data_IF_998589532292
#
_entry.id   IF_998589532292
#
_cell.length_a   1.000
_cell.length_b   1.000
_cell.length_c   1.000
_cell.angle_alpha   90.00
_cell.angle_beta   90.00
_cell.angle_gamma   90.00
#
_symmetry.space_group_name_H-M   'P 1'
#
loop_
_entity.id
_entity.type
_entity.pdbx_description
1 polymer ?
#
# COMPACT_ATOMS: atom_id res chain seq x y z
N UNK A 1 -15.52 -40.82 21.39
CA UNK A 1 -16.58 -39.56 22.01
C UNK A 1 -15.91 -38.78 23.36
N UNK A 2 -15.06 -37.81 22.79
CA UNK A 2 -14.10 -36.61 23.61
C UNK A 2 -15.30 -35.46 24.18
N UNK A 3 -15.20 -35.69 25.45
CA UNK A 3 -15.65 -34.60 26.23
C UNK A 3 -14.62 -33.14 26.23
N UNK A 4 -15.55 -32.58 25.12
CA UNK A 4 -14.39 -30.96 25.24
C UNK A 4 -15.20 -29.99 26.83
N UNK A 5 -14.57 -29.81 27.78
CA UNK A 5 -14.50 -29.48 28.75
C UNK A 5 -14.15 -27.80 28.79
N UNK A 6 -15.47 -27.35 28.53
CA UNK A 6 -15.46 -25.41 28.30
C UNK A 6 -14.85 -25.22 29.43
N UNK A 7 -13.76 -24.14 29.22
CA UNK A 7 -13.40 -23.50 30.72
C UNK A 7 -14.35 -22.53 30.73
N UNK A 8 -14.76 -22.23 31.87
CA UNK A 8 -15.74 -21.64 32.76
C UNK A 8 -14.94 -20.41 32.85
N UNK A 9 -15.57 -19.24 32.52
CA UNK A 9 -14.98 -18.03 32.97
C UNK A 9 -15.60 -17.48 33.91
N UNK A 10 -14.67 -17.33 34.80
CA UNK A 10 -14.56 -16.61 36.17
C UNK A 10 -15.28 -15.69 36.50
N UNK A 11 -16.47 -15.24 36.12
CA UNK A 11 -17.34 -14.22 36.23
C UNK A 11 -16.83 -13.49 37.59
N UNK A 12 -16.14 -12.02 37.68
CA UNK A 12 -15.26 -11.36 38.68
C UNK A 12 -16.23 -10.17 39.40
N UNK A 13 -15.97 -9.62 40.21
CA UNK A 13 -17.15 -8.59 40.39
C UNK A 13 -16.52 -7.19 39.58
N UNK A 14 -17.60 -6.27 39.34
CA UNK A 14 -17.14 -5.27 38.87
C UNK A 14 -16.20 -4.33 39.53
N UNK A 15 -16.02 -4.00 40.42
CA UNK A 15 -14.74 -3.47 41.66
C UNK A 15 -13.97 -4.39 41.34
N UNK A 16 -13.75 -5.18 40.96
CA UNK A 16 -12.37 -6.64 40.89
C UNK A 16 -11.95 -6.58 39.69
N UNK A 17 -13.32 -6.15 38.18
CA UNK A 17 -13.14 -6.18 37.19
C UNK A 17 -11.95 -5.05 36.98
N UNK A 18 -12.49 -3.62 37.50
CA UNK A 18 -11.83 -2.31 37.20
C UNK A 18 -10.20 -2.52 37.78
N UNK A 19 -10.46 -3.40 38.77
CA UNK A 19 -8.67 -2.88 39.65
C UNK A 19 -7.89 -3.83 38.69
N UNK A 20 -8.35 -5.01 38.21
CA UNK A 20 -7.25 -5.97 37.15
C UNK A 20 -7.32 -5.31 36.10
N UNK A 21 -8.47 -4.43 35.21
CA UNK A 21 -8.29 -3.52 34.19
C UNK A 21 -7.19 -1.95 34.20
N UNK A 22 -7.26 -1.78 35.49
CA UNK A 22 -6.57 -0.52 35.63
C UNK A 22 -4.87 -1.27 35.79
N UNK A 23 -4.65 -2.09 36.49
CA UNK A 23 -3.44 -3.03 36.39
C UNK A 23 -2.69 -3.69 35.33
N UNK A 24 -3.30 -3.90 34.58
CA UNK A 24 -3.11 -4.05 32.73
C UNK A 24 -2.91 -3.04 32.08
N UNK A 25 -3.65 -1.66 32.37
CA UNK A 25 -3.47 -0.71 31.49
C UNK A 25 -2.07 -0.06 32.31
N UNK A 26 -1.67 0.23 33.48
CA UNK A 26 -0.46 0.47 34.03
C UNK A 26 0.67 -0.42 33.16
N UNK A 27 0.43 -1.57 33.63
CA UNK A 27 1.60 -2.59 33.05
C UNK A 27 2.11 -2.11 31.41
N UNK A 28 1.09 -2.02 30.76
CA UNK A 28 1.17 -1.76 29.16
C UNK A 28 2.09 -0.39 29.25
N UNK A 29 1.60 0.97 29.99
CA UNK A 29 1.70 2.27 29.63
C UNK A 29 3.42 2.25 30.10
N UNK A 30 3.68 1.44 31.80
CA UNK A 30 4.96 1.18 31.57
C UNK A 30 5.94 0.54 30.61
N UNK A 31 5.44 -0.75 29.88
CA UNK A 31 5.85 -1.37 29.25
C UNK A 31 6.85 -0.08 27.73
N UNK A 32 5.25 0.60 27.02
CA UNK A 32 5.62 1.54 26.15
C UNK A 32 6.70 2.76 27.03
N UNK A 33 6.62 3.10 27.80
CA UNK A 33 7.38 4.73 29.00
C UNK A 33 8.70 3.46 28.72
N UNK A 34 8.85 2.46 29.25
CA UNK A 34 10.76 1.97 28.97
C UNK A 34 10.99 1.52 27.67
N UNK A 35 10.02 1.02 26.64
CA UNK A 35 10.68 1.48 25.21
C UNK A 35 11.32 2.37 24.56
N UNK A 36 10.42 4.08 25.26
CA UNK A 36 10.59 5.14 24.36
C UNK A 36 11.63 5.55 25.72
N UNK A 37 11.83 5.99 26.49
CA UNK A 37 12.45 6.50 27.53
C UNK A 37 14.04 5.59 27.85
N UNK A 38 12.96 4.62 28.78
CA UNK A 38 13.71 3.70 29.65
C UNK A 38 13.09 3.29 30.78
N UNK A 39 13.80 2.51 31.69
CA UNK A 39 13.34 2.50 33.24
C UNK A 39 13.61 3.36 33.95
N UNK A 40 12.44 3.45 34.88
CA UNK A 40 12.66 4.35 35.89
C UNK A 40 11.70 5.48 35.66
N UNK A 41 11.69 6.17 34.50
CA UNK A 41 10.46 7.20 34.28
C UNK A 41 9.23 7.51 34.64
N UNK A 42 8.65 5.40 34.43
CA UNK A 42 7.25 5.32 34.43
C UNK A 42 6.94 5.37 36.30
N UNK A 43 7.69 5.52 37.33
CA UNK A 43 7.87 5.28 38.54
C UNK A 43 7.39 6.80 38.77
N UNK A 44 7.78 7.79 38.19
CA UNK A 44 7.92 9.38 38.58
C UNK A 44 6.35 9.65 37.96
N UNK A 45 5.57 8.89 37.40
CA UNK A 45 4.39 9.47 37.50
C UNK A 45 3.15 8.94 38.50
N UNK A 46 2.92 10.11 39.06
CA UNK A 46 2.16 9.55 40.45
C UNK A 46 0.89 8.40 40.05
N UNK A 47 0.07 7.77 41.16
CA UNK A 47 -1.15 7.18 40.95
C UNK A 47 -1.88 7.93 40.74
N UNK A 48 -2.35 8.88 41.29
CA UNK A 48 -3.50 10.10 40.76
C UNK A 48 -3.33 10.05 39.73
N UNK A 49 -2.63 10.51 38.90
CA UNK A 49 -2.38 10.37 37.29
C UNK A 49 -2.27 9.37 35.98
N UNK A 50 -2.01 8.58 36.85
CA UNK A 50 -2.58 7.18 36.20
C UNK A 50 -4.09 6.64 36.62
N UNK A 51 -4.59 6.90 37.20
CA UNK A 51 -5.80 6.68 37.71
C UNK A 51 -6.71 8.10 36.58
N UNK A 52 -6.15 8.92 36.09
CA UNK A 52 -6.63 9.97 35.31
C UNK A 52 -6.58 9.74 34.10
N UNK A 53 -5.50 9.08 33.49
CA UNK A 53 -4.92 8.18 32.42
C UNK A 53 -6.08 7.27 32.22
N UNK A 54 -6.38 6.45 32.91
CA UNK A 54 -7.20 5.16 33.09
C UNK A 54 -8.31 5.41 32.59
N UNK A 55 -8.70 6.40 33.56
CA UNK A 55 -10.20 7.30 32.99
C UNK A 55 -10.42 8.23 31.81
N UNK A 56 -9.47 8.66 31.89
CA UNK A 56 -9.21 9.25 30.25
C UNK A 56 -8.70 8.30 28.64
N UNK A 57 -9.07 7.23 29.04
CA UNK A 57 -8.14 6.06 28.24
C UNK A 57 -8.20 6.16 26.78
N UNK A 58 -7.48 6.12 26.11
CA UNK A 58 -8.28 6.36 24.52
C UNK A 58 -8.98 4.89 23.96
N UNK A 59 -9.98 5.31 23.38
CA UNK A 59 -10.60 3.76 23.23
C UNK A 59 -9.89 3.48 21.69
N UNK A 60 -9.61 1.87 21.06
CA UNK A 60 -8.61 1.42 20.42
C UNK A 60 -9.09 2.14 18.81
N UNK A 61 -8.08 2.37 17.94
CA UNK A 61 -8.61 2.77 17.07
C UNK A 61 -9.08 1.54 15.74
N UNK A 62 -10.45 2.41 15.46
CA UNK A 62 -11.36 1.89 14.78
C UNK A 62 -11.02 2.61 13.25
N UNK A 63 -11.71 1.91 12.19
CA UNK A 63 -11.83 2.24 10.75
C UNK A 63 -13.45 2.60 10.63
N UNK A 64 -13.61 3.72 10.51
CA UNK A 64 -15.41 3.43 10.02
C UNK A 64 -15.15 3.76 8.39
N UNK A 65 -16.15 3.14 7.77
CA UNK A 65 -16.00 3.04 6.28
C UNK A 65 -17.17 3.41 5.96
N UNK A 66 -16.59 5.00 5.21
CA UNK A 66 -17.99 5.49 4.38
C UNK A 66 -18.60 4.61 3.48
N UNK A 67 -20.12 4.60 3.05
CA UNK A 67 -20.83 4.11 2.53
C UNK A 67 -20.20 3.64 0.65
N UNK A 68 -19.85 5.04 0.34
CA UNK A 68 -19.60 6.07 -0.98
C UNK A 68 -17.97 4.62 -0.96
N UNK A 69 -17.46 4.07 -0.49
CA UNK A 69 -16.16 3.69 -0.15
C UNK A 69 -16.55 2.50 -0.57
N UNK A 70 -16.47 1.64 0.36
CA UNK A 70 -16.72 0.04 0.26
C UNK A 70 -18.12 0.05 0.60
N UNK A 71 -19.43 -0.77 -0.74
CA UNK A 71 -20.88 -1.19 -0.40
C UNK A 71 -20.85 -2.24 0.14
N UNK A 72 -20.01 -3.33 -0.15
CA UNK A 72 -20.73 -4.66 0.48
C UNK A 72 -20.56 -5.12 1.66
N UNK A 73 -21.37 -5.29 2.46
CA UNK A 73 -21.44 -5.51 3.65
C UNK A 73 -20.25 -6.89 4.09
N UNK A 74 -19.76 -7.73 3.19
CA UNK A 74 -18.94 -8.99 3.48
C UNK A 74 -17.29 -8.08 3.43
N UNK A 75 -17.27 -7.28 2.39
CA UNK A 75 -16.22 -6.83 1.76
C UNK A 75 -15.97 -5.79 2.97
N UNK A 76 -16.72 -4.94 3.41
CA UNK A 76 -17.13 -4.03 5.08
C UNK A 76 -16.00 -4.66 6.05
N UNK A 77 -16.45 -5.93 6.30
CA UNK A 77 -16.14 -6.91 7.41
C UNK A 77 -14.82 -7.19 7.35
N UNK A 78 -14.64 -7.90 5.74
CA UNK A 78 -12.90 -8.41 5.52
C UNK A 78 -12.22 -7.28 5.89
N UNK A 79 -12.22 -5.64 5.04
CA UNK A 79 -11.49 -4.67 5.31
C UNK A 79 -11.09 -4.56 7.04
N UNK A 80 -11.75 -4.67 7.50
CA UNK A 80 -12.44 -3.81 8.75
C UNK A 80 -11.30 -5.12 10.04
N UNK A 81 -11.60 -6.94 9.43
CA UNK A 81 -10.61 -7.41 10.05
C UNK A 81 -9.53 -7.59 9.53
N UNK A 82 -8.83 -7.05 8.48
CA UNK A 82 -7.61 -6.91 7.79
C UNK A 82 -6.64 -5.82 8.92
N UNK A 83 -7.61 -4.23 8.85
CA UNK A 83 -7.34 -3.40 9.34
C UNK A 83 -6.89 -3.71 10.59
N UNK A 84 -7.90 -4.26 11.27
CA UNK A 84 -7.37 -4.51 12.82
C UNK A 84 -6.08 -5.30 13.06
N UNK A 85 -6.18 -6.80 11.92
CA UNK A 85 -4.82 -7.02 12.22
C UNK A 85 -3.26 -6.60 11.49
N UNK A 86 -3.55 -6.20 11.09
CA UNK A 86 -2.41 -4.49 10.61
C UNK A 86 -2.19 -3.69 11.83
N UNK A 87 -2.87 -3.10 12.79
CA UNK A 87 -2.85 -2.69 14.03
C UNK A 87 -1.94 -3.38 14.83
N UNK A 88 -1.68 -4.54 14.78
CA UNK A 88 -0.75 -5.40 15.89
C UNK A 88 0.61 -5.72 14.99
N UNK A 89 0.90 -4.92 13.62
CA UNK A 89 1.90 -5.13 13.27
C UNK A 89 2.85 -4.13 14.33
N UNK A 90 4.31 -4.51 14.57
CA UNK A 90 5.52 -3.48 15.50
C UNK A 90 5.76 -2.73 14.72
N UNK A 91 5.41 -1.59 14.10
CA UNK A 91 6.16 -0.55 12.96
C UNK A 91 6.36 0.79 13.61
N UNK A 92 6.34 0.69 14.69
CA UNK A 92 7.07 2.44 15.28
C UNK A 92 8.23 2.58 16.41
N UNK A 93 9.13 2.90 15.11
CA UNK A 93 10.70 2.57 15.93
C UNK A 93 10.45 4.03 16.80
N UNK A 94 11.42 3.54 18.06
CA UNK A 94 11.10 4.24 19.65
C UNK A 94 12.62 4.98 19.49
N UNK A 95 13.09 6.27 19.97
CA UNK A 95 14.58 6.68 19.48
C UNK A 95 15.65 5.75 20.16
N UNK A 96 15.07 4.56 21.18
CA UNK A 96 16.31 3.60 21.65
C UNK A 96 15.95 2.43 20.80
N UNK A 97 15.68 2.41 19.60
CA UNK A 97 15.27 1.09 18.51
C UNK A 97 14.84 0.24 18.81
N UNK A 98 13.71 0.11 20.27
CA UNK A 98 12.49 -0.61 20.30
C UNK A 98 11.64 -0.31 19.54
N UNK A 99 10.29 -1.68 19.55
CA UNK A 99 9.29 -1.28 18.44
C UNK A 99 7.62 -1.33 19.37
N UNK A 100 7.04 -0.32 18.44
CA UNK A 100 5.73 -0.01 19.47
C UNK A 100 4.88 -0.71 18.14
N UNK A 101 3.76 -1.54 18.87
CA UNK A 101 2.34 -1.63 17.58
C UNK A 101 2.36 -0.59 17.82
N UNK A 102 1.69 -1.01 16.26
CA UNK A 102 0.19 0.51 15.65
C UNK A 102 -0.92 0.69 16.75
N UNK A 103 -1.41 -0.03 16.99
CA UNK A 103 -2.83 -0.53 18.34
C UNK A 103 -2.17 0.40 19.25
N UNK A 104 -0.98 0.11 19.67
CA UNK A 104 -0.35 1.04 21.37
C UNK A 104 0.08 2.59 20.38
N UNK A 105 0.49 2.70 19.69
CA UNK A 105 0.84 3.68 19.41
C UNK A 105 -0.13 5.11 19.13
N UNK A 106 -1.53 4.29 18.17
CA UNK A 106 -2.56 5.23 18.20
C UNK A 106 -3.76 5.30 19.50
N UNK A 107 -3.44 4.68 20.97
CA UNK A 107 -4.08 4.73 22.07
C UNK A 107 -2.97 5.35 23.17
N UNK A 108 -1.92 4.03 23.90
CA UNK A 108 -1.29 4.56 25.04
C UNK A 108 -0.17 5.21 24.53
N UNK A 109 1.08 5.33 23.40
CA UNK A 109 1.44 6.17 23.01
C UNK A 109 1.40 7.52 23.30
N UNK A 110 -0.40 7.76 22.55
CA UNK A 110 -0.72 9.33 22.08
C UNK A 110 -1.32 9.66 23.69
N UNK A 111 -1.71 8.73 24.39
CA UNK A 111 -2.20 9.29 25.56
C UNK A 111 -1.32 9.97 26.60
N UNK A 112 -0.14 8.71 26.65
CA UNK A 112 1.54 9.37 27.22
C UNK A 112 1.79 10.44 27.01
N UNK A 113 2.46 10.66 25.62
CA UNK A 113 2.99 12.11 25.17
C UNK A 113 2.01 13.00 25.42
N UNK A 114 0.76 13.14 25.04
CA UNK A 114 -0.28 14.03 25.54
C UNK A 114 -0.32 14.17 26.47
N UNK A 115 -0.51 13.29 27.47
CA UNK A 115 -0.59 13.85 28.92
C UNK A 115 0.79 14.56 29.75
N UNK A 116 1.95 13.83 29.39
CA UNK A 116 3.38 14.55 29.91
C UNK A 116 3.01 16.00 29.55
N UNK A 117 2.98 15.97 27.56
CA UNK A 117 3.06 17.42 27.30
C UNK A 117 1.90 18.48 27.25
N UNK A 118 0.93 18.07 28.05
CA UNK A 118 0.14 19.24 28.34
C UNK A 118 -0.63 19.29 30.22
N UNK A 119 0.29 18.14 30.66
CA UNK A 119 -0.43 18.20 32.17
C UNK A 119 0.53 19.50 32.93
N UNK A 120 -0.27 19.86 33.72
CA UNK A 120 0.52 21.15 34.60
C UNK A 120 1.39 20.50 35.33
N UNK A 121 2.45 21.07 35.66
CA UNK A 121 3.83 20.65 36.50
C UNK A 121 2.99 20.54 37.77
N UNK A 122 2.26 21.11 38.64
CA UNK A 122 2.38 21.26 39.97
C UNK A 122 1.08 20.07 39.96
N UNK A 123 0.90 19.20 39.09
CA UNK A 123 0.26 17.61 39.01
C UNK A 123 1.45 16.32 39.39
N UNK A 124 2.68 16.92 39.07
CA UNK A 124 3.59 15.90 38.98
C UNK A 124 5.14 16.41 39.28
N UNK A 125 5.60 16.11 40.70
CA UNK A 125 6.60 16.55 41.36
C UNK A 125 7.99 16.63 40.72
N UNK A 126 7.71 15.21 39.71
CA UNK A 126 9.21 15.48 38.98
C UNK A 126 8.87 15.63 37.18
N UNK A 127 7.91 16.79 36.76
CA UNK A 127 7.56 17.01 35.95
C UNK A 127 8.50 17.34 34.85
N UNK A 128 9.50 18.33 35.01
CA UNK A 128 10.69 19.01 34.15
C UNK A 128 11.25 17.61 33.94
N UNK A 129 11.31 16.54 34.78
CA UNK A 129 12.26 15.07 34.62
C UNK A 129 11.69 14.57 33.41
N UNK A 130 10.51 14.68 33.64
CA UNK A 130 9.69 13.53 32.56
C UNK A 130 9.33 14.24 31.07
N UNK A 131 9.24 15.96 31.00
CA UNK A 131 9.06 16.57 29.97
C UNK A 131 10.34 16.45 28.93
N UNK A 132 11.37 16.47 29.98
CA UNK A 132 12.71 16.35 29.43
C UNK A 132 12.95 14.99 28.66
N UNK A 133 12.32 14.32 28.77
CA UNK A 133 13.05 12.58 28.11
C UNK A 133 11.85 12.78 27.06
N UNK A 134 10.85 12.61 27.69
CA UNK A 134 9.40 12.85 26.83
C UNK A 134 9.53 14.01 25.39
N UNK A 135 10.03 14.65 25.73
CA UNK A 135 9.89 16.13 24.40
C UNK A 135 10.21 15.51 23.09
N UNK A 136 11.14 14.45 22.91
CA UNK A 136 11.47 14.46 21.45
C UNK A 136 9.61 13.57 20.88
N UNK A 137 9.18 12.87 21.60
CA UNK A 137 8.06 12.12 21.40
C UNK A 137 7.00 12.97 21.44
N UNK A 138 6.41 14.13 21.85
CA UNK A 138 5.35 15.19 21.33
C UNK A 138 5.00 15.46 20.70
N UNK A 139 4.10 15.58 20.15
CA UNK A 139 3.36 15.56 19.57
C UNK A 139 3.23 16.57 18.28
N UNK A 140 3.90 17.78 18.70
CA UNK A 140 4.67 18.45 17.50
C UNK A 140 5.63 18.44 17.22
N UNK A 141 6.66 17.32 17.35
CA UNK A 141 7.74 17.20 17.32
C UNK A 141 7.85 15.84 16.00
N UNK A 142 9.41 16.35 15.45
CA UNK A 142 9.49 15.25 14.68
C UNK A 142 9.09 13.46 14.04
N UNK A 143 9.91 12.91 15.43
CA UNK A 143 9.07 11.50 15.89
C UNK A 143 7.72 11.32 16.00
N UNK A 144 7.27 12.13 16.13
CA UNK A 144 5.50 11.84 15.83
C UNK A 144 5.16 12.00 14.84
N UNK A 145 5.60 12.88 13.65
CA UNK A 145 5.21 13.14 12.66
C UNK A 145 5.44 12.22 11.38
N UNK A 146 6.68 11.77 11.56
CA UNK A 146 7.33 10.79 11.18
C UNK A 146 6.97 9.34 11.62
N UNK A 147 6.51 8.84 12.93
CA UNK A 147 5.79 7.61 12.84
C UNK A 147 4.10 7.41 12.48
N UNK A 148 3.08 8.81 12.73
CA UNK A 148 2.08 8.76 12.36
C UNK A 148 2.25 8.83 10.58
N UNK A 149 3.05 9.44 9.74
CA UNK A 149 3.14 9.25 8.41
C UNK A 149 3.52 7.75 8.09
N UNK A 150 4.10 6.98 8.25
CA UNK A 150 4.73 5.78 8.87
C UNK A 150 3.63 4.84 9.01
N UNK A 151 2.61 5.18 10.01
CA UNK A 151 1.67 4.03 10.35
C UNK A 151 0.37 4.43 9.64
N UNK A 152 0.09 5.50 8.99
CA UNK A 152 -0.97 6.17 8.01
C UNK A 152 -0.60 5.08 7.08
N UNK A 153 0.79 5.35 6.21
CA UNK A 153 1.21 5.13 5.05
C UNK A 153 0.95 3.15 4.57
N UNK A 154 1.81 2.92 6.11
CA UNK A 154 1.52 1.48 6.16
C UNK A 154 0.22 0.89 6.13
N UNK A 155 -0.78 1.57 7.60
CA UNK A 155 -1.69 0.77 7.29
C UNK A 155 -3.27 1.64 5.70
N UNK A 156 -3.10 2.54 5.40
CA UNK A 156 -3.56 2.73 4.05
C UNK A 156 -3.03 2.08 2.43
N UNK A 157 -2.01 1.01 2.82
CA UNK A 157 -1.65 0.74 1.65
C UNK A 157 -2.19 -0.61 0.63
N UNK A 158 -3.75 -1.09 1.74
CA UNK A 158 -4.85 -1.65 1.34
C UNK A 158 -5.97 -0.66 0.31
N UNK A 159 -5.84 0.56 0.77
CA UNK A 159 -6.75 1.69 0.47
C UNK A 159 -6.65 1.70 -1.54
N UNK A 160 -5.33 1.17 -1.75
CA UNK A 160 -4.54 1.42 -3.42
C UNK A 160 -6.03 0.04 -4.29
N UNK A 161 -6.32 -0.88 -3.48
CA UNK A 161 -7.27 -2.06 -3.73
C UNK A 161 -8.97 -1.51 -4.43
N UNK A 162 -9.34 -0.41 -3.64
CA UNK A 162 -10.33 0.16 -3.47
C UNK A 162 -10.54 1.44 -4.54
N UNK A 163 -9.40 1.48 -5.36
CA UNK A 163 -9.35 2.95 -6.58
C UNK A 163 -10.17 2.44 -7.63
N UNK A 164 -10.89 3.46 -8.11
CA UNK A 164 -11.93 3.54 -9.34
C UNK A 164 -11.82 4.57 -10.01
N UNK A 165 -11.26 4.37 -11.45
CA UNK A 165 -11.00 5.49 -11.99
C UNK A 165 -12.12 6.48 -12.45
N UNK A 166 -13.45 6.43 -12.55
CA UNK A 166 -14.25 7.15 -12.24
C UNK A 166 -14.61 7.38 -10.78
N UNK A 167 -15.08 7.29 -9.89
CA UNK A 167 -15.30 7.43 -8.92
C UNK A 167 -14.44 8.06 -7.56
N UNK A 168 -13.11 7.99 -8.36
CA UNK A 168 -11.83 7.86 -7.34
C UNK A 168 -11.22 7.11 -6.18
N UNK A 169 -9.92 7.37 -5.54
CA UNK A 169 -9.28 6.93 -4.63
C UNK A 169 -9.84 7.31 -3.31
N UNK A 170 -8.94 6.72 -2.43
CA UNK A 170 -9.35 6.33 -1.06
C UNK A 170 -8.36 6.63 0.01
N UNK A 171 -8.64 7.52 0.58
CA UNK A 171 -7.60 7.85 1.90
C UNK A 171 -8.12 7.78 3.17
N UNK A 172 -7.80 8.38 4.48
CA UNK A 172 -7.81 8.18 5.26
C UNK A 172 -8.24 9.77 5.71
N UNK A 173 -9.47 10.15 6.48
CA UNK A 173 -9.43 10.95 7.09
C UNK A 173 -9.27 10.90 8.59
N UNK A 174 -8.38 11.52 9.35
CA UNK A 174 -8.00 11.33 10.48
C UNK A 174 -9.21 12.61 11.41
N UNK A 175 -9.41 13.29 11.11
CA UNK A 175 -10.22 14.61 12.15
C UNK A 175 -11.01 13.63 13.10
N UNK A 176 -11.77 12.57 13.56
CA UNK A 176 -11.94 11.58 14.45
C UNK A 176 -11.31 11.53 15.47
N UNK A 177 -9.88 10.97 14.82
CA UNK A 177 -8.63 11.36 16.05
C UNK A 177 -8.98 11.99 17.36
N UNK A 178 -8.52 11.80 18.73
CA UNK A 178 -8.25 12.44 19.59
C UNK A 178 -7.69 13.18 19.66
N UNK A 179 -6.46 13.24 19.00
CA UNK A 179 -5.20 14.39 19.05
C UNK A 179 -5.64 15.35 18.10
N UNK A 180 -6.48 15.45 17.27
CA UNK A 180 -7.00 16.31 16.12
C UNK A 180 -8.81 17.24 17.05
N UNK A 181 -8.96 16.45 17.60
CA UNK A 181 -10.62 16.94 17.72
C UNK A 181 -10.69 16.28 19.78
N UNK A 182 -10.39 17.40 20.35
CA UNK A 182 -11.10 16.91 22.26
C UNK A 182 -12.48 16.15 22.35
N UNK A 183 -12.82 16.08 21.34
CA UNK A 183 -13.81 15.12 21.41
C UNK A 183 -13.92 13.94 20.84
N UNK A 184 -13.19 13.40 20.01
CA UNK A 184 -12.62 12.05 18.81
C UNK A 184 -12.96 11.41 19.82
N UNK A 185 -13.35 9.95 18.86
CA UNK A 185 -13.49 8.69 19.24
C UNK A 185 -12.72 7.88 19.13
N UNK A 186 -11.47 8.09 18.37
CA UNK A 186 -10.21 7.45 18.06
C UNK A 186 -10.75 6.66 16.69
N UNK A 187 -11.18 7.12 16.02
CA UNK A 187 -11.81 6.39 14.71
C UNK A 187 -11.02 7.65 13.31
N UNK A 188 -10.71 6.61 12.13
CA UNK A 188 -10.59 6.86 11.62
C UNK A 188 -11.73 6.74 10.15
N UNK A 189 -11.71 7.54 9.03
CA UNK A 189 -12.71 7.10 8.20
C UNK A 189 -12.15 7.06 6.88
N UNK A 190 -12.48 6.25 6.39
CA UNK A 190 -12.12 6.02 4.91
C UNK A 190 -13.07 7.23 4.18
N UNK A 191 -11.74 8.00 3.20
CA UNK A 191 -13.08 9.03 1.62
C UNK A 191 -12.61 8.60 0.92
N UNK A 192 -13.64 8.73 -0.23
CA UNK A 192 -12.77 8.58 -1.63
C UNK A 192 -13.17 10.54 -1.86
N UNK A 193 -11.79 10.71 -2.42
CA UNK A 193 -11.25 11.40 -3.17
C UNK A 193 -11.39 11.32 -4.69
N UNK A 194 -12.02 12.65 -5.67
CA UNK A 194 -12.30 12.23 -7.08
C UNK A 194 -10.80 12.47 -7.61
N UNK A 195 -10.85 11.59 -8.63
CA UNK A 195 -9.79 11.72 -9.63
C UNK A 195 -9.92 12.89 -10.37
N UNK A 196 -9.27 13.67 -11.14
CA UNK A 196 -9.31 14.47 -12.49
C UNK A 196 -9.61 13.71 -13.91
N UNK A 197 -10.25 14.01 -14.01
CA UNK A 197 -11.13 13.64 -15.12
C UNK A 197 -11.31 13.90 -16.24
N UNK A 198 -10.47 13.60 -17.65
CA UNK A 198 -10.90 14.04 -18.79
C UNK A 198 -11.34 13.26 -20.00
N UNK A 199 -11.87 14.01 -21.12
CA UNK A 199 -11.96 12.97 -22.43
C UNK A 199 -11.30 13.16 -23.48
N UNK A 200 -10.77 11.95 -24.32
CA UNK A 200 -10.12 11.97 -25.61
C UNK A 200 -10.55 11.51 -26.71
N UNK A 201 -10.40 11.92 -28.18
CA UNK A 201 -11.32 11.06 -29.03
C UNK A 201 -9.81 10.52 -29.77
N UNK A 202 -10.28 8.85 -29.72
CA UNK A 202 -9.04 8.27 -30.43
C UNK A 202 -10.40 7.34 -31.29
N UNK A 203 -10.16 7.43 -32.40
CA UNK A 203 -10.45 6.67 -33.70
C UNK A 203 -11.86 7.03 -33.84
N UNK A 204 -12.63 8.18 -33.52
CA UNK A 204 -13.55 8.47 -34.00
C UNK A 204 -14.85 8.24 -32.11
N UNK A 205 -13.96 7.99 -31.07
CA UNK A 205 -14.60 7.10 -29.78
C UNK A 205 -14.35 8.06 -28.85
N UNK A 206 -14.79 8.73 -28.21
CA UNK A 206 -15.04 9.45 -27.20
C UNK A 206 -14.48 8.28 -26.00
N UNK A 207 -13.32 8.44 -25.11
CA UNK A 207 -12.92 7.66 -23.78
C UNK A 207 -12.71 8.54 -22.95
N UNK A 208 -13.43 8.14 -21.47
CA UNK A 208 -12.86 9.01 -20.46
C UNK A 208 -11.36 8.59 -20.47
N UNK A 209 -10.36 9.45 -19.57
CA UNK A 209 -8.77 9.45 -19.19
C UNK A 209 -9.21 9.99 -17.75
N UNK A 210 -8.11 9.55 -16.83
CA UNK A 210 -7.81 10.10 -15.21
C UNK A 210 -6.70 10.42 -15.50
N UNK A 211 -5.72 11.48 -14.68
CA UNK A 211 -4.95 12.28 -14.61
C UNK A 211 -4.19 11.17 -13.17
N UNK A 212 -2.95 11.08 -13.86
CA UNK A 212 -1.98 10.17 -12.61
C UNK A 212 -1.72 11.22 -11.93
N UNK A 213 -1.18 11.00 -10.51
CA UNK A 213 -0.80 11.80 -9.02
C UNK A 213 -0.17 10.58 -8.19
N UNK A 214 0.74 11.72 -7.64
CA UNK A 214 0.95 10.93 -5.96
C UNK A 214 -0.20 11.33 -5.19
N UNK A 215 -1.39 10.64 -5.32
CA UNK A 215 -2.32 10.69 -3.79
C UNK A 215 -1.70 10.73 -2.30
N UNK A 216 -1.72 11.53 -1.82
CA UNK A 216 -1.69 11.48 -0.23
C UNK A 216 -2.39 10.42 0.45
N UNK A 217 -2.06 9.44 1.37
CA UNK A 217 -2.63 8.52 2.61
C UNK A 217 -3.62 9.47 3.03
N UNK A 218 -3.43 10.70 3.75
CA UNK A 218 -4.31 11.36 4.39
C UNK A 218 -5.08 12.83 3.56
N UNK A 219 -6.26 12.67 4.12
CA UNK A 219 -7.07 13.97 3.57
C UNK A 219 -6.86 15.24 3.85
N UNK A 220 -6.78 15.91 3.04
CA UNK A 220 -6.52 17.53 2.93
C UNK A 220 -5.17 17.56 2.53
N UNK A 221 -4.27 16.59 2.50
CA UNK A 221 -2.80 17.35 1.27
C UNK A 221 -3.23 17.07 0.33
N UNK A 222 -2.70 18.25 -0.80
CA UNK A 222 -3.38 18.26 -2.08
C UNK A 222 -2.13 17.12 -2.68
N UNK A 223 -2.98 16.74 -4.17
CA UNK A 223 -2.59 15.11 -5.06
C UNK A 223 -1.42 16.00 -5.81
N UNK A 224 -0.18 15.71 -5.71
CA UNK A 224 1.04 15.79 -6.83
C UNK A 224 0.86 15.49 -7.91
N UNK A 225 -0.06 16.04 -8.71
CA UNK A 225 0.11 15.57 -10.12
C UNK A 225 1.34 15.44 -10.89
N UNK A 226 1.22 14.23 -11.51
CA UNK A 226 2.62 14.35 -12.36
C UNK A 226 2.71 14.65 -13.64
N UNK A 227 3.61 15.39 -14.10
CA UNK A 227 3.86 16.17 -14.89
C UNK A 227 5.19 16.01 -16.15
N UNK A 228 5.54 15.64 -17.05
CA UNK A 228 6.07 14.76 -17.57
C UNK A 228 6.93 15.91 -18.68
N UNK A 229 7.96 15.99 -19.27
CA UNK A 229 8.46 16.57 -20.04
C UNK A 229 9.21 15.46 -21.04
N UNK A 230 9.28 15.77 -22.50
CA UNK A 230 9.58 14.70 -23.46
C UNK A 230 10.56 14.65 -23.42
N UNK A 231 11.64 15.31 -22.89
CA UNK A 231 13.16 14.79 -22.70
C UNK A 231 13.58 13.85 -21.75
N UNK A 232 12.41 13.79 -20.27
CA UNK A 232 11.96 12.56 -19.51
C UNK A 232 12.31 11.00 -20.10
N UNK A 233 10.95 11.40 -21.13
CA UNK A 233 10.72 10.22 -22.02
C UNK A 233 11.61 9.96 -23.30
N UNK A 234 12.96 10.85 -23.05
CA UNK A 234 14.08 10.05 -24.03
C UNK A 234 13.82 11.10 -25.75
N UNK A 235 13.14 12.03 -25.60
CA UNK A 235 12.85 12.86 -26.56
C UNK A 235 13.78 13.73 -26.82
N UNK A 236 14.48 13.90 -27.60
CA UNK A 236 15.08 14.94 -27.74
C UNK A 236 14.95 16.04 -28.65
N UNK A 237 14.39 16.17 -29.67
CA UNK A 237 14.31 16.77 -31.30
C UNK A 237 13.13 17.38 -30.81
N UNK A 238 12.38 17.49 -29.77
CA UNK A 238 10.74 17.65 -29.37
C UNK A 238 10.97 19.57 -29.26
N UNK A 239 10.50 20.33 -29.94
CA UNK A 239 10.53 21.86 -30.24
C UNK A 239 9.86 22.67 -28.87
N UNK A 240 8.61 21.59 -28.66
CA UNK A 240 8.10 21.96 -26.91
C UNK A 240 8.72 21.13 -25.99
N UNK A 241 8.99 20.99 -25.03
CA UNK A 241 9.86 20.52 -23.84
C UNK A 241 9.58 20.84 -22.77
N UNK A 242 7.90 21.54 -22.57
CA UNK A 242 6.92 22.04 -21.53
C UNK A 242 6.69 20.69 -20.69
N UNK A 243 6.61 20.95 -18.92
CA UNK A 243 6.38 19.85 -18.54
C UNK A 243 4.29 19.10 -18.61
N UNK A 244 3.96 18.17 -19.90
CA UNK A 244 2.66 18.09 -19.87
C UNK A 244 2.16 17.43 -18.92
N UNK A 245 0.74 17.08 -18.96
CA UNK A 245 -0.18 16.25 -18.19
C UNK A 245 0.20 14.78 -18.07
N UNK A 246 0.45 13.89 -17.16
CA UNK A 246 0.12 12.42 -18.13
C UNK A 246 -1.67 11.89 -17.84
N UNK A 247 -2.14 11.22 -18.51
CA UNK A 247 -3.32 10.44 -17.96
C UNK A 247 -3.31 8.54 -18.44
N UNK A 248 -4.75 8.28 -17.64
CA UNK A 248 -4.81 6.76 -18.27
C UNK A 248 -6.25 6.46 -18.83
N UNK A 249 -5.78 5.63 -19.62
CA UNK A 249 -7.10 4.90 -19.92
C UNK A 249 -7.90 3.91 -19.07
N UNK A 250 -9.07 3.71 -18.48
CA UNK A 250 -9.61 2.63 -17.96
C UNK A 250 -8.63 1.20 -18.54
N UNK A 251 -8.72 1.04 -20.65
CA UNK A 251 -8.01 -0.25 -20.68
C UNK A 251 -6.68 -0.40 -20.06
N UNK A 252 -6.01 0.68 -19.93
CA UNK A 252 -4.43 0.22 -19.42
C UNK A 252 -4.73 -0.30 -18.12
N UNK A 253 -5.58 0.26 -17.17
CA UNK A 253 -5.99 -0.09 -15.57
C UNK A 253 -6.28 -1.49 -15.78
N UNK A 254 -6.83 -1.98 -16.72
CA UNK A 254 -7.69 -3.71 -16.77
C UNK A 254 -6.92 -4.64 -17.44
N UNK A 255 -5.93 -4.04 -18.30
CA UNK A 255 -4.77 -4.91 -19.05
C UNK A 255 -3.80 -5.17 -17.77
N UNK A 256 -3.51 -4.35 -16.73
CA UNK A 256 -2.54 -4.46 -15.86
C UNK A 256 -3.04 -5.63 -15.07
N UNK A 257 -4.36 -4.88 -14.60
CA UNK A 257 -4.87 -5.92 -13.43
C UNK A 257 -5.07 -7.74 -14.33
N UNK A 258 -5.71 -7.72 -15.58
CA UNK A 258 -5.84 -8.99 -15.94
C UNK A 258 -4.71 -9.52 -16.03
N UNK A 259 -3.91 -8.69 -16.58
CA UNK A 259 -2.56 -9.46 -17.11
C UNK A 259 -1.21 -9.59 -16.37
N UNK A 260 -1.35 -9.06 -15.28
CA UNK A 260 0.12 -8.49 -14.05
C UNK A 260 -0.77 -9.42 -12.78
N UNK A 261 -2.27 -9.56 -12.54
CA UNK A 261 -2.50 -9.61 -11.04
C UNK A 261 -2.10 -8.72 -10.17
N UNK A 262 -1.98 -7.44 -10.89
CA UNK A 262 -1.41 -6.17 -10.03
C UNK A 262 -2.96 -4.94 -9.96
N UNK A 263 -3.60 -4.97 -8.81
CA UNK A 263 -4.60 -4.29 -8.60
C UNK A 263 -4.57 -2.51 -9.19
N UNK A 264 -5.53 -2.00 -10.52
CA UNK A 264 -5.57 -0.70 -10.56
C UNK A 264 -4.93 0.30 -9.87
N UNK A 265 -5.46 0.66 -8.82
CA UNK A 265 -4.91 1.63 -7.73
C UNK A 265 -3.35 1.35 -7.44
N UNK A 266 -2.49 0.41 -7.62
CA UNK A 266 -1.09 0.23 -7.52
C UNK A 266 -0.84 1.66 -8.84
N UNK A 267 -1.22 1.21 -9.43
CA UNK A 267 -0.74 1.67 -10.74
C UNK A 267 -0.22 3.56 -10.37
N UNK A 268 -1.38 4.00 -9.67
CA UNK A 268 -1.36 5.59 -9.90
C UNK A 268 0.42 5.42 -8.39
N UNK A 269 0.42 4.79 -7.26
CA UNK A 269 1.69 5.02 -6.65
C UNK A 269 3.08 4.29 -7.50
N UNK A 270 2.73 3.22 -8.50
CA UNK A 270 3.92 2.86 -9.40
C UNK A 270 4.70 4.09 -10.45
N UNK A 271 3.60 4.77 -11.16
CA UNK A 271 3.95 5.87 -12.13
C UNK A 271 4.62 6.92 -11.35
N UNK A 272 3.47 7.49 -10.05
CA UNK A 272 3.86 8.46 -9.40
C UNK A 272 5.76 8.00 -8.89
N UNK A 273 6.29 6.67 -8.18
CA UNK A 273 7.24 6.80 -8.13
C UNK A 273 8.14 6.47 -9.24
N UNK A 274 8.18 6.06 -10.22
CA UNK A 274 8.95 5.95 -11.42
C UNK A 274 9.44 7.43 -11.80
N UNK A 275 8.10 8.34 -11.71
CA UNK A 275 8.63 9.88 -12.39
C UNK A 275 8.71 10.78 -11.35
N UNK A 276 9.08 10.81 -9.80
CA UNK A 276 9.08 11.55 -8.54
C UNK A 276 10.13 11.12 -7.84
N UNK A 277 10.70 9.52 -7.63
CA UNK A 277 11.82 9.18 -7.13
C UNK A 277 12.74 8.12 -8.00
N UNK A 278 12.00 7.99 -8.88
CA UNK A 278 12.75 6.99 -9.55
C UNK A 278 13.65 7.65 -10.86
N UNK A 279 14.10 6.53 -11.55
CA UNK A 279 14.59 6.96 -13.09
C UNK A 279 13.82 6.01 -13.63
N UNK A 280 12.81 6.40 -14.59
CA UNK A 280 12.04 6.20 -15.48
C UNK A 280 12.91 5.14 -16.76
N UNK A 281 12.85 3.72 -17.33
CA UNK A 281 13.16 3.12 -18.23
C UNK A 281 12.47 3.13 -19.06
N UNK A 282 12.40 3.69 -20.74
CA UNK A 282 11.33 3.66 -21.32
C UNK A 282 12.35 3.37 -22.86
N UNK A 283 11.46 2.92 -23.89
CA UNK A 283 12.12 2.57 -25.19
C UNK A 283 11.87 3.51 -26.22
N UNK A 284 12.22 4.15 -26.79
CA UNK A 284 11.29 5.09 -27.77
C UNK A 284 11.10 4.25 -28.81
N UNK A 285 9.97 3.85 -28.95
CA UNK A 285 9.79 3.41 -30.68
C UNK A 285 9.16 4.25 -31.98
N UNK A 286 9.12 4.29 -32.91
CA UNK A 286 8.61 4.81 -34.09
C UNK A 286 7.42 5.32 -33.63
N UNK A 287 6.38 4.79 -33.42
CA UNK A 287 4.80 5.39 -32.94
C UNK A 287 4.27 5.54 -31.82
N UNK A 288 4.90 5.25 -30.74
CA UNK A 288 4.92 5.28 -29.40
C UNK A 288 6.24 4.79 -28.37
N UNK A 289 6.10 5.17 -27.05
CA UNK A 289 6.87 5.07 -26.29
C UNK A 289 6.64 3.62 -25.38
N UNK A 290 7.55 3.03 -25.12
CA UNK A 290 7.55 1.50 -23.99
C UNK A 290 7.91 2.45 -22.73
N UNK A 291 7.52 2.68 -21.32
CA UNK A 291 7.70 2.98 -20.35
C UNK A 291 7.49 1.04 -19.12
N UNK A 292 8.80 1.02 -18.60
CA UNK A 292 8.97 -0.12 -18.24
C UNK A 292 8.13 -0.24 -16.70
N UNK A 293 7.56 -0.95 -16.83
CA UNK A 293 6.26 -1.53 -15.15
C UNK A 293 7.24 -2.40 -14.34
N UNK A 294 7.72 -1.87 -13.15
CA UNK A 294 8.21 -2.97 -12.11
C UNK A 294 7.07 -2.54 -11.09
N UNK A 295 6.82 -4.38 -10.68
CA UNK A 295 6.39 -4.37 -9.52
C UNK A 295 7.74 -5.14 -8.17
N UNK A 296 7.60 -4.08 -7.10
CA UNK A 296 9.01 -4.28 -6.15
C UNK A 296 9.89 -3.96 -7.18
N UNK A 297 11.09 -5.15 -7.21
CA UNK A 297 12.47 -4.69 -7.97
C UNK A 297 11.76 -6.69 -9.59
N UNK A 298 10.86 -6.62 -9.50
CA UNK A 298 10.30 -7.34 -11.17
C UNK A 298 10.16 -6.22 -11.72
N UNK A 299 10.42 -6.40 -13.39
CA UNK A 299 9.83 -5.77 -14.57
C UNK A 299 8.84 -6.82 -14.66
N UNK A 300 7.57 -6.36 -14.86
CA UNK A 300 6.17 -7.00 -15.32
C UNK A 300 5.71 -7.00 -16.83
N UNK A 301 6.57 -6.05 -17.26
CA UNK A 301 5.62 -5.31 -18.50
C UNK A 301 5.99 -3.85 -18.79
N UNK A 302 5.24 -3.33 -20.03
CA UNK A 302 5.36 -2.00 -20.10
C UNK A 302 3.88 -1.08 -20.47
N UNK A 303 3.86 -0.08 -20.06
CA UNK A 303 2.72 0.87 -20.35
C UNK A 303 3.18 1.53 -21.76
N UNK A 304 2.16 1.65 -22.86
CA UNK A 304 2.41 2.36 -24.19
C UNK A 304 1.95 3.84 -23.96
N UNK A 305 3.01 4.66 -24.05
CA UNK A 305 2.87 6.08 -24.31
C UNK A 305 2.41 6.44 -25.39
N UNK A 306 1.71 7.26 -25.59
CA UNK A 306 1.38 8.64 -26.68
C UNK A 306 0.96 9.93 -26.20
N UNK A 307 1.76 10.69 -27.18
CA UNK A 307 1.33 12.17 -27.29
C UNK A 307 0.42 12.09 -27.79
N UNK A 308 -0.69 13.28 -27.09
CA UNK A 308 -2.27 13.68 -27.83
C UNK A 308 -1.89 15.29 -27.47
N UNK A 309 -0.40 16.36 -28.01
CA UNK A 309 -0.20 17.03 -28.55
C UNK A 309 -0.25 18.11 -27.23
N UNK A 310 -1.12 18.43 -26.18
CA UNK A 310 -0.87 19.13 -24.54
C UNK A 310 -0.89 17.76 -23.85
N UNK A 311 -0.85 16.65 -24.00
CA UNK A 311 -1.05 15.29 -22.65
C UNK A 311 -0.40 14.41 -23.29
N UNK A 312 0.49 13.72 -22.20
CA UNK A 312 0.15 11.96 -22.45
C UNK A 312 -0.33 11.25 -22.01
N UNK A 313 -0.23 10.12 -22.60
CA UNK A 313 -1.71 9.08 -22.27
C UNK A 313 -0.93 7.81 -22.67
N UNK A 314 -1.49 6.70 -21.00
CA UNK A 314 -1.01 5.68 -21.23
C UNK A 314 -2.16 4.95 -21.58
N UNK A 315 -2.31 4.59 -22.85
CA UNK A 315 -3.15 3.46 -23.75
C UNK A 315 -3.48 2.23 -23.22
N UNK A 316 -2.47 1.37 -23.23
CA UNK A 316 -2.74 0.14 -22.99
C UNK A 316 -1.38 -0.23 -21.88
N UNK A 317 -1.39 -1.95 -21.02
CA UNK A 317 -0.18 -2.42 -20.60
C UNK A 317 0.13 -3.73 -21.50
N UNK A 318 1.22 -3.33 -21.99
CA UNK A 318 1.94 -5.22 -22.37
C UNK A 318 2.34 -6.13 -21.10
N UNK A 319 2.06 -7.18 -21.15
CA UNK A 319 2.86 -7.80 -20.18
C UNK A 319 3.89 -8.29 -21.00
N UNK A 320 5.22 -8.66 -20.21
CA UNK A 320 6.73 -9.33 -20.93
C UNK A 320 6.59 -10.03 -21.65
N UNK A 321 5.82 -10.90 -22.04
CA UNK A 321 5.86 -11.82 -23.21
C UNK A 321 5.01 -11.44 -24.36
N UNK A 322 4.47 -9.83 -24.71
CA UNK A 322 3.19 -9.84 -25.17
C UNK A 322 4.23 -9.52 -26.22
N UNK A 323 3.82 -9.33 -27.45
CA UNK A 323 4.49 -8.87 -28.57
C UNK A 323 4.30 -7.28 -28.54
N UNK A 324 5.02 -6.64 -29.10
CA UNK A 324 5.27 -5.32 -28.93
C UNK A 324 6.40 -4.83 -28.23
N UNK A 325 6.53 -5.74 -26.99
CA UNK A 325 7.70 -5.39 -26.25
C UNK A 325 9.03 -6.16 -26.55
N UNK A 326 10.11 -5.93 -26.42
CA UNK A 326 11.78 -6.59 -26.44
C UNK A 326 11.55 -8.07 -26.05
N UNK A 327 11.02 -8.11 -24.76
CA UNK A 327 11.00 -9.85 -24.70
C UNK A 327 9.92 -10.50 -25.42
N UNK A 328 9.09 -10.07 -25.44
CA UNK A 328 7.63 -10.63 -26.16
C UNK A 328 7.89 -10.93 -27.80
N UNK A 329 8.96 -9.85 -28.65
CA UNK A 329 9.24 -9.95 -29.80
C UNK A 329 10.41 -11.02 -29.83
N UNK A 330 11.75 -11.11 -28.50
CA UNK A 330 12.32 -11.83 -28.26
C UNK A 330 11.95 -13.48 -27.86
N UNK A 331 10.94 -13.33 -27.24
CA UNK A 331 10.17 -14.59 -27.29
C UNK A 331 10.00 -15.41 -28.47
N UNK A 332 9.05 -14.41 -29.67
CA UNK A 332 8.76 -15.23 -30.87
C UNK A 332 9.73 -15.65 -31.58
N UNK A 333 10.65 -14.57 -31.84
CA UNK A 333 12.25 -15.24 -32.15
C UNK A 333 12.28 -16.87 -31.86
N UNK A 334 12.82 -16.78 -30.79
CA UNK A 334 12.64 -18.20 -30.02
C UNK A 334 11.61 -19.70 -30.09
N UNK A 335 10.80 -19.11 -30.46
CA UNK A 335 9.74 -20.13 -30.87
C UNK A 335 8.95 -20.35 -31.34
N UNK A 336 8.63 -19.01 -32.25
CA UNK A 336 8.07 -18.76 -33.62
C UNK A 336 6.46 -18.81 -32.59
N UNK A 337 6.25 -18.77 -31.10
CA UNK A 337 4.86 -18.72 -30.87
C UNK A 337 4.49 -17.08 -31.24
N UNK A 338 2.80 -17.10 -31.53
CA UNK A 338 2.16 -15.82 -32.62
C UNK A 338 1.55 -15.67 -30.97
N UNK A 339 0.81 -14.16 -31.56
CA UNK A 339 -0.39 -13.82 -30.48
C UNK A 339 -1.02 -14.81 -29.95
N UNK A 340 -2.13 -16.10 -30.66
CA UNK A 340 -2.68 -16.55 -30.49
C UNK A 340 -2.10 -18.13 -29.44
N UNK A 341 -1.05 -18.28 -30.11
CA UNK A 341 -0.48 -19.31 -29.02
C UNK A 341 -0.04 -18.83 -27.94
N UNK A 342 0.26 -17.53 -27.74
CA UNK A 342 0.78 -16.99 -26.61
C UNK A 342 -0.77 -16.93 -25.64
N UNK A 343 -1.76 -16.41 -26.23
CA UNK A 343 -3.11 -16.59 -25.42
C UNK A 343 -3.53 -18.17 -25.01
N UNK A 344 -3.51 -18.44 -25.98
CA UNK A 344 -3.89 -20.00 -25.45
C UNK A 344 -3.04 -20.63 -24.68
N UNK A 345 -1.60 -20.65 -24.54
CA UNK A 345 -0.58 -21.15 -23.34
C UNK A 345 -1.15 -20.52 -21.81
N UNK A 346 -1.86 -18.94 -21.81
CA UNK A 346 -1.87 -18.37 -21.02
C UNK A 346 -0.53 -17.65 -20.71
N UNK A 347 0.62 -17.25 -21.38
CA UNK A 347 1.68 -16.85 -21.24
C UNK A 347 1.81 -15.59 -21.35
N UNK A 348 0.83 -15.11 -21.84
CA UNK A 348 0.79 -13.72 -22.20
C UNK A 348 0.29 -12.58 -20.87
N UNK A 349 0.01 -14.05 -19.97
CA UNK A 349 -0.64 -13.23 -18.18
C UNK A 349 0.17 -13.86 -17.29
N UNK A 350 -0.16 -13.35 -16.03
CA UNK A 350 0.91 -14.21 -14.85
C UNK A 350 -0.08 -15.81 -14.45
N UNK A 351 -1.32 -15.83 -14.50
CA UNK A 351 -1.47 -17.11 -14.61
C UNK A 351 -1.01 -18.25 -14.82
N UNK A 352 -0.24 -18.45 -15.81
CA UNK A 352 0.48 -19.09 -16.06
C UNK A 352 1.59 -19.73 -15.40
N UNK A 353 2.12 -18.76 -15.38
CA UNK A 353 3.58 -18.51 -14.66
C UNK A 353 3.05 -19.04 -13.14
N UNK A 354 1.64 -19.03 -12.17
CA UNK A 354 1.25 -19.82 -11.18
C UNK A 354 0.80 -21.13 -11.13
N UNK A 355 -0.09 -21.43 -12.38
CA UNK A 355 -0.87 -22.56 -12.87
C UNK A 355 0.23 -23.66 -13.22
N UNK A 356 1.82 -23.60 -13.63
CA UNK A 356 2.70 -24.63 -13.82
C UNK A 356 3.92 -24.33 -13.41
N UNK A 357 4.17 -25.24 -13.82
CA UNK A 357 5.59 -25.18 -12.48
C UNK A 357 7.08 -25.09 -14.19
N UNK A 358 6.80 -23.74 -14.82
CA UNK A 358 7.74 -23.16 -16.01
C UNK A 358 9.17 -22.71 -15.29
N UNK A 359 9.06 -22.58 -13.96
CA UNK A 359 10.97 -22.38 -13.35
C UNK A 359 11.07 -23.66 -13.16
N UNK A 360 11.08 -24.56 -12.83
CA UNK A 360 11.31 -26.30 -12.86
C UNK A 360 11.73 -26.40 -13.88
N UNK A 361 11.02 -26.38 -15.16
CA UNK A 361 11.42 -26.90 -16.60
C UNK A 361 12.65 -26.31 -17.22
N UNK A 362 13.49 -27.10 -17.11
CA UNK A 362 14.91 -26.46 -17.45
C UNK A 362 14.76 -25.29 -18.82
N UNK A 363 14.49 -26.42 -19.82
CA UNK A 363 14.04 -26.10 -21.10
C UNK A 363 12.87 -25.08 -20.96
N UNK A 364 11.88 -24.60 -20.64
CA UNK A 364 11.31 -23.32 -20.58
C UNK A 364 11.78 -22.24 -19.94
N UNK A 365 12.36 -22.78 -18.89
CA UNK A 365 13.61 -21.55 -18.32
C UNK A 365 14.34 -21.08 -18.83
N UNK A 366 15.28 -21.97 -19.35
CA UNK A 366 16.31 -21.01 -20.57
C UNK A 366 15.84 -20.55 -21.51
N UNK A 367 14.72 -20.84 -22.15
CA UNK A 367 13.78 -19.68 -23.26
C UNK A 367 13.17 -18.77 -23.34
N UNK A 368 12.73 -18.90 -21.21
CA UNK A 368 12.46 -17.13 -20.42
C UNK A 368 13.52 -16.61 -20.81
N UNK A 369 14.19 -17.25 -19.73
CA UNK A 369 15.40 -16.14 -19.47
C UNK A 369 16.43 -15.47 -20.47
N UNK A 370 16.15 -16.38 -21.99
CA UNK A 370 17.42 -15.95 -23.43
C UNK A 370 16.34 -15.14 -23.70
N UNK A 371 14.73 -14.60 -23.50
CA UNK A 371 13.92 -13.59 -24.28
C UNK A 371 13.71 -12.44 -23.15
N UNK A 372 14.70 -12.56 -22.50
CA UNK A 372 14.69 -11.44 -20.80
C UNK A 372 13.55 -11.55 -19.97
N UNK A 373 12.68 -12.64 -19.75
CA UNK A 373 11.13 -12.78 -18.79
C UNK A 373 11.50 -13.12 -17.77
N UNK A 374 12.59 -13.23 -17.31
CA UNK A 374 13.43 -14.18 -15.78
C UNK A 374 12.46 -13.07 -14.89
N UNK A 375 12.35 -11.79 -14.90
CA UNK A 375 11.92 -11.25 -13.65
C UNK A 375 10.60 -11.98 -13.27
N UNK A 376 9.44 -12.54 -14.33
CA UNK A 376 8.68 -13.25 -13.88
C UNK A 376 8.61 -14.56 -12.89
N UNK A 377 9.39 -14.98 -13.07
CA UNK A 377 9.96 -16.44 -11.81
C UNK A 377 10.26 -15.29 -10.79
N UNK A 378 11.12 -14.86 -10.15
CA UNK A 378 10.98 -13.49 -9.05
C UNK A 378 9.38 -13.18 -8.25
N UNK A 379 8.59 -12.39 -9.76
CA UNK A 379 7.27 -11.87 -9.29
C UNK A 379 6.38 -12.84 -9.01
N UNK A 380 6.56 -14.15 -9.18
CA UNK A 380 5.48 -15.28 -9.42
C UNK A 380 5.70 -15.45 -7.49
N UNK A 381 6.80 -15.55 -7.18
CA UNK A 381 6.87 -15.83 -5.85
C UNK A 381 6.35 -14.79 -5.09
N UNK A 382 6.28 -13.69 -5.15
CA UNK A 382 5.22 -12.62 -4.61
C UNK A 382 3.91 -13.18 -3.55
N UNK A 383 3.23 -14.16 -5.13
CA UNK A 383 2.24 -14.75 -4.40
C UNK A 383 1.92 -15.61 -4.17
N UNK A 384 1.20 -16.40 -3.02
CA UNK A 384 0.88 -17.76 -1.94
C UNK A 384 0.27 -18.39 -3.35
N UNK A 385 1.28 -19.62 -3.68
CA UNK A 385 0.48 -20.70 -4.57
C UNK A 385 0.22 -21.63 -3.44
N UNK A 386 -0.90 -22.18 -3.77
CA UNK A 386 -0.81 -23.60 -3.16
C UNK A 386 -0.64 -25.11 -3.74
N UNK A 387 0.46 -25.48 -2.39
CA UNK A 387 1.12 -26.61 -2.49
C UNK A 387 0.12 -27.57 -3.31
N UNK A 388 0.78 -28.44 -4.31
CA UNK A 388 -0.44 -28.98 -4.67
C UNK A 388 -1.58 -29.22 -5.80
N UNK A 389 -1.72 -27.81 -6.05
CA UNK A 389 -2.70 -27.02 -7.63
C UNK A 389 -1.55 -26.59 -8.87
N UNK A 390 -0.19 -26.91 -8.68
CA UNK A 390 0.37 -26.44 -9.95
C UNK A 390 1.23 -27.99 -10.10
N UNK A 391 0.05 -27.22 -11.63
CA UNK A 391 0.06 -28.44 -12.89
C UNK A 391 1.87 -28.62 -13.59
N UNK A 392 2.15 -29.94 -14.15
CA UNK A 392 3.45 -29.60 -15.41
C UNK A 392 2.97 -29.32 -16.29
N UNK A 393 4.22 -28.31 -16.78
CA UNK A 393 4.15 -27.59 -17.79
C UNK A 393 4.78 -28.04 -19.15
N UNK A 394 4.59 -29.75 -19.15
CA UNK A 394 4.83 -30.32 -20.25
C UNK A 394 4.20 -29.86 -21.31
N UNK A 395 2.53 -29.67 -21.30
CA UNK A 395 1.78 -29.04 -22.39
C UNK A 395 2.38 -27.73 -23.35
N UNK A 396 3.50 -27.16 -22.46
CA UNK A 396 3.90 -25.70 -22.86
C UNK A 396 4.75 -26.12 -23.71
N UNK A 397 5.73 -27.00 -23.27
CA UNK A 397 7.18 -27.43 -23.38
C UNK A 397 6.61 -28.46 -25.04
N UNK A 398 5.59 -28.86 -24.95
CA UNK A 398 5.21 -29.43 -26.09
C UNK A 398 5.06 -28.92 -27.43
N UNK A 399 4.07 -27.32 -27.10
CA UNK A 399 4.04 -26.23 -28.25
C UNK A 399 5.28 -25.82 -28.32
N UNK A 400 6.33 -25.83 -27.85
CA UNK A 400 7.77 -25.11 -28.43
C UNK A 400 8.49 -25.75 -28.67
N UNK A 401 7.86 -27.09 -28.81
CA UNK A 401 9.01 -28.46 -30.10
C UNK A 401 8.18 -28.50 -31.10
N UNK A 402 6.69 -27.75 -31.79
CA UNK A 402 6.42 -28.12 -33.22
C UNK A 402 6.54 -27.34 -34.65
N UNK A 403 7.12 -25.79 -34.06
CA UNK A 403 7.31 -24.97 -34.78
C UNK A 403 8.92 -24.71 -35.14
#
# INVERSE_FOLDING_TARGET
MTKNRKKKSVYLSPQKQDAAQFKAFCLRLQTISEKMVGPGYFELIPLFSLKLMFMKRYPRLTVNLDNGVIVGKEEQLAYKKMFASRLKYPGVDTLRGEKIEYMFFFSEVLLLVTFIEYISPQYIKEYDILQSVFKPYFVEGEWFATALYRATGFLSFENCGHYDMYKGTVQFDLSNLLMYEGRGINEITLVRIKNNLDTIELNGIKRPIAQLGQVPFIKGKPISWVMIRPDQLGLTDVKDNSPKPIFVQQHALRRLEERALCGSGHLQIIIAHIFSAGTPHFIVGKEHILLECKFVSHKIGYFVISFLGDKWLLRTFLFLTNEGTPEGDKLKELTALDREDKKYLEIDRMDAFLKYDIENDQRLKDIFMAAGCQSLFGYAKLFARKEGEIGNAEHIAQYFLIN
#
